data_IF_433677464333
#
_entry.id   IF_433677464333
#
_cell.length_a   1.000
_cell.length_b   1.000
_cell.length_c   1.000
_cell.angle_alpha   90.00
_cell.angle_beta   90.00
_cell.angle_gamma   90.00
#
_symmetry.space_group_name_H-M   'P 1'
#
loop_
_entity.id
_entity.type
_entity.pdbx_description
1 polymer ?
#
# COMPACT_ATOMS: atom_id res chain seq x y z
N UNK A 1 -17.28 -8.31 -1.88
CA UNK A 1 -16.29 -9.21 -2.54
C UNK A 1 -15.21 -8.11 -3.12
N UNK A 2 -15.07 -7.46 -2.65
CA UNK A 2 -13.75 -6.43 -2.47
C UNK A 2 -13.55 -5.71 -1.29
N UNK A 3 -12.64 -5.33 -0.45
CA UNK A 3 -12.20 -4.58 0.55
C UNK A 3 -10.72 -3.77 0.54
N UNK A 4 -10.45 -3.11 1.02
CA UNK A 4 -9.26 -1.83 1.27
C UNK A 4 -9.12 -1.45 2.32
N UNK A 5 -8.57 -0.99 3.20
CA UNK A 5 -7.36 -0.30 4.86
C UNK A 5 -6.67 0.70 3.64
N UNK A 6 -6.64 1.80 4.99
CA UNK A 6 -5.80 3.32 4.71
C UNK A 6 -5.70 3.16 6.12
N UNK A 7 -4.17 3.53 6.67
CA UNK A 7 -4.06 4.32 7.99
C UNK A 7 -4.01 5.50 8.06
N UNK A 8 -4.71 6.25 9.40
CA UNK A 8 -4.59 7.81 8.92
C UNK A 8 -4.09 8.06 10.89
N UNK A 9 -3.76 8.76 10.83
CA UNK A 9 -2.82 9.40 12.48
C UNK A 9 -4.02 11.09 12.72
N UNK A 10 -4.88 11.81 12.08
CA UNK A 10 -5.39 12.38 12.46
C UNK A 10 -7.04 12.17 12.60
N UNK A 11 -7.82 12.41 13.31
CA UNK A 11 -7.30 13.02 14.49
C UNK A 11 -6.11 12.32 15.77
N UNK A 12 -6.73 10.54 15.85
CA UNK A 12 -5.93 9.75 16.29
C UNK A 12 -5.86 8.82 15.09
N UNK A 13 -4.42 8.11 15.80
CA UNK A 13 -4.34 7.00 15.03
C UNK A 13 -5.53 5.93 14.55
N UNK A 14 -5.58 5.66 13.74
CA UNK A 14 -6.52 4.52 13.19
C UNK A 14 -6.58 3.89 11.83
N UNK A 15 -7.09 2.73 11.90
CA UNK A 15 -7.44 2.03 10.26
C UNK A 15 -8.60 2.50 9.77
N UNK A 16 -8.98 2.58 8.95
CA UNK A 16 -10.08 2.74 7.74
C UNK A 16 -10.47 1.45 7.45
N UNK A 17 -11.40 0.81 7.37
CA UNK A 17 -11.35 -0.96 6.54
C UNK A 17 -13.02 -0.50 5.92
N UNK A 18 -12.83 -0.60 4.32
CA UNK A 18 -13.99 0.06 3.42
C UNK A 18 -14.76 -1.64 3.05
N UNK A 19 -15.57 -2.13 3.21
CA UNK A 19 -15.95 -3.43 2.65
C UNK A 19 -17.11 -3.17 1.36
N UNK A 20 -16.97 -3.95 -0.05
CA UNK A 20 -17.98 -3.09 -1.13
C UNK A 20 -18.68 -4.19 -1.04
N UNK A 21 -20.23 -3.72 -0.29
CA UNK A 21 -21.31 -4.49 -0.14
C UNK A 21 -22.08 -4.54 -1.14
N UNK A 22 -22.29 -5.85 -1.62
CA UNK A 22 -22.97 -5.92 -3.13
C UNK A 22 -24.68 -6.08 -3.03
N UNK A 23 -25.15 -6.47 -1.21
CA UNK A 23 -26.28 -6.91 -0.99
C UNK A 23 -26.46 -5.88 0.57
N UNK A 24 -27.48 -5.07 0.39
CA UNK A 24 -27.64 -3.95 1.45
C UNK A 24 -28.15 -4.86 2.65
N UNK A 25 -29.44 -6.11 2.15
CA UNK A 25 -30.18 -6.80 3.58
C UNK A 25 -28.80 -7.58 4.19
N UNK A 26 -27.59 -8.03 3.74
CA UNK A 26 -26.64 -8.15 4.59
C UNK A 26 -25.96 -7.55 5.49
N UNK A 27 -25.84 -5.89 5.35
CA UNK A 27 -25.19 -5.36 5.91
C UNK A 27 -24.84 -5.41 7.60
N UNK A 28 -26.50 -5.63 8.72
CA UNK A 28 -26.13 -5.52 9.82
C UNK A 28 -25.31 -7.10 9.92
N UNK A 29 -25.73 -8.34 8.96
CA UNK A 29 -25.02 -9.69 9.52
C UNK A 29 -23.60 -9.25 9.24
N UNK A 30 -22.87 -8.42 7.93
CA UNK A 30 -21.64 -7.92 7.80
C UNK A 30 -20.96 -7.01 9.25
N UNK A 31 -21.13 -6.05 9.52
CA UNK A 31 -20.94 -5.40 11.14
C UNK A 31 -20.74 -6.55 11.69
N UNK A 32 -22.20 -7.11 12.19
CA UNK A 32 -21.97 -8.37 13.35
C UNK A 32 -20.61 -9.09 13.34
N UNK A 33 -20.53 -9.67 12.01
CA UNK A 33 -19.41 -10.73 12.16
C UNK A 33 -18.00 -9.88 12.08
N UNK A 34 -17.81 -8.32 11.91
CA UNK A 34 -16.87 -7.58 11.74
C UNK A 34 -16.94 -7.30 13.52
N UNK A 35 -17.46 -6.67 13.79
CA UNK A 35 -17.32 -6.73 15.53
C UNK A 35 -17.27 -7.92 16.58
N UNK A 36 -17.55 -9.00 16.23
CA UNK A 36 -16.93 -10.49 16.85
C UNK A 36 -15.34 -10.82 16.80
N UNK A 37 -15.04 -10.74 15.13
CA UNK A 37 -14.00 -10.73 14.61
C UNK A 37 -12.71 -9.85 15.24
N UNK A 38 -13.00 -8.53 16.12
CA UNK A 38 -12.33 -7.86 16.45
C UNK A 38 -12.58 -7.46 17.70
N UNK A 39 -13.53 -8.51 18.76
CA UNK A 39 -13.70 -7.99 19.73
C UNK A 39 -12.58 -8.45 20.78
N UNK A 40 -12.12 -9.38 21.01
CA UNK A 40 -10.96 -9.61 21.26
C UNK A 40 -9.63 -8.67 21.70
N UNK A 41 -9.45 -7.72 20.25
CA UNK A 41 -8.91 -6.74 20.74
C UNK A 41 -9.47 -5.01 20.84
N UNK A 42 -10.31 -5.20 21.34
CA UNK A 42 -11.52 -4.36 21.92
C UNK A 42 -10.97 -4.60 23.44
N UNK A 43 -11.76 -6.04 23.89
CA UNK A 43 -11.41 -6.78 25.48
C UNK A 43 -9.67 -6.73 26.12
N UNK A 44 -8.86 -6.38 25.06
CA UNK A 44 -7.57 -6.41 25.43
C UNK A 44 -6.83 -5.27 25.31
N UNK A 45 -8.07 -3.97 25.24
CA UNK A 45 -7.88 -2.45 24.81
C UNK A 45 -6.29 -2.70 23.63
N UNK A 46 -6.55 -2.89 22.59
CA UNK A 46 -6.17 -2.75 21.33
C UNK A 46 -6.08 -2.28 20.31
N UNK A 47 -7.78 -2.11 20.65
CA UNK A 47 -8.83 -1.57 20.04
C UNK A 47 -9.68 -0.70 20.68
N UNK A 48 -9.63 1.02 21.00
CA UNK A 48 -10.48 1.78 21.74
C UNK A 48 -11.78 1.76 21.01
N UNK A 49 -11.85 2.27 19.78
CA UNK A 49 -13.21 2.56 19.70
C UNK A 49 -13.46 1.45 17.87
N UNK A 50 -14.62 1.53 17.78
CA UNK A 50 -15.12 1.21 16.29
C UNK A 50 -15.95 1.61 15.77
N UNK A 51 -16.13 2.27 14.60
CA UNK A 51 -17.36 3.38 13.75
C UNK A 51 -17.68 2.89 12.88
N UNK A 52 -19.03 2.87 12.59
CA UNK A 52 -19.11 2.89 11.24
C UNK A 52 -19.69 4.18 10.54
N UNK A 53 -19.14 4.51 9.13
CA UNK A 53 -18.83 6.05 8.56
C UNK A 53 -19.69 6.12 7.04
N UNK A 54 -19.90 7.09 6.31
CA UNK A 54 -20.27 7.26 5.16
C UNK A 54 -18.88 7.75 4.21
N UNK A 55 -18.74 6.49 3.38
CA UNK A 55 -17.63 6.25 2.39
C UNK A 55 -17.93 7.69 1.01
N UNK A 56 -17.07 8.54 0.99
CA UNK A 56 -17.11 9.56 0.04
C UNK A 56 -16.25 9.22 -0.95
N UNK A 57 -16.39 8.78 -2.05
CA UNK A 57 -15.68 8.66 -3.19
C UNK A 57 -14.58 9.55 -3.57
N UNK A 58 -13.70 9.78 -3.88
CA UNK A 58 -12.96 10.63 -4.35
C UNK A 58 -12.39 10.51 -5.87
N UNK A 59 -14.03 10.96 -6.56
CA UNK A 59 -14.37 11.07 -7.94
C UNK A 59 -12.81 12.27 -8.50
N UNK A 60 -13.07 13.21 -7.80
CA UNK A 60 -12.41 14.33 -8.22
C UNK A 60 -10.75 14.07 -8.46
N UNK A 61 -10.25 13.13 -7.36
CA UNK A 61 -9.23 12.66 -7.57
C UNK A 61 -8.79 11.41 -8.35
N UNK A 62 -9.77 9.90 -8.67
CA UNK A 62 -9.53 8.86 -9.56
C UNK A 62 -10.24 9.43 -10.56
N UNK A 63 -10.85 10.15 -11.10
CA UNK A 63 -11.30 10.16 -12.04
C UNK A 63 -13.19 9.32 -11.65
N UNK A 64 -13.85 9.83 -12.83
CA UNK A 64 -15.46 9.34 -12.75
C UNK A 64 -15.39 8.22 -13.80
N UNK A 65 -14.60 7.91 -14.79
CA UNK A 65 -14.37 6.54 -15.54
C UNK A 65 -13.62 5.58 -14.81
N UNK A 66 -12.61 5.79 -13.64
CA UNK A 66 -11.29 5.38 -13.39
C UNK A 66 -11.41 5.02 -11.78
N UNK A 67 -13.10 5.23 -11.06
CA UNK A 67 -13.09 5.14 -10.07
C UNK A 67 -13.05 3.66 -9.20
N UNK A 68 -13.73 2.34 -10.21
CA UNK A 68 -13.94 1.65 -9.72
C UNK A 68 -12.50 0.93 -10.20
N UNK A 69 -11.83 0.67 -10.70
CA UNK A 69 -10.20 0.39 -11.23
C UNK A 69 -9.37 0.83 -10.09
N UNK A 70 -9.67 2.15 -9.82
CA UNK A 70 -9.14 2.55 -8.88
C UNK A 70 -9.11 1.55 -7.76
N UNK A 71 -10.61 1.54 -6.77
CA UNK A 71 -10.72 0.62 -5.62
C UNK A 71 -10.40 -0.83 -6.25
N UNK A 72 -10.45 -1.50 -7.36
CA UNK A 72 -9.72 -2.78 -7.28
C UNK A 72 -8.10 -2.89 -7.26
N UNK A 73 -7.72 -1.47 -7.85
CA UNK A 73 -6.34 -1.59 -7.80
C UNK A 73 -5.78 -1.10 -5.91
N UNK A 74 -6.44 -0.96 -5.34
CA UNK A 74 -6.94 -0.47 -4.02
C UNK A 74 -7.26 -1.79 -2.89
N UNK A 75 -7.70 -2.60 -3.55
CA UNK A 75 -8.23 -4.41 -3.20
C UNK A 75 -7.10 -4.85 -3.11
N UNK A 76 -6.43 -5.11 -4.09
CA UNK A 76 -5.33 -5.78 -4.62
C UNK A 76 -4.41 -5.51 -3.78
N UNK A 77 -3.87 -3.95 -3.50
CA UNK A 77 -3.04 -3.51 -2.83
C UNK A 77 -2.74 -3.95 -1.55
N UNK A 78 -3.74 -3.84 -0.82
CA UNK A 78 -4.44 -4.10 0.79
C UNK A 78 -4.13 -5.26 0.74
N UNK A 79 -4.93 -6.33 0.07
CA UNK A 79 -4.98 -8.05 0.03
C UNK A 79 -2.62 -7.97 0.11
N UNK A 80 -2.38 -7.52 -0.88
CA UNK A 80 -0.86 -8.17 -0.76
C UNK A 80 0.10 -7.21 0.12
N UNK A 81 -0.09 -6.24 0.79
CA UNK A 81 0.11 -5.61 2.25
C UNK A 81 -0.19 -6.70 3.05
N UNK A 82 -1.10 -7.09 3.50
CA UNK A 82 -1.07 -7.91 4.58
C UNK A 82 -0.50 -8.86 4.30
N UNK A 83 -0.91 -10.00 3.35
CA UNK A 83 0.18 -10.98 2.61
C UNK A 83 1.79 -11.03 3.15
N UNK A 84 2.77 -9.80 2.68
CA UNK A 84 3.69 -9.54 2.75
C UNK A 84 3.91 -9.15 3.89
N UNK A 85 3.17 -8.32 4.98
CA UNK A 85 3.69 -8.19 6.19
C UNK A 85 3.56 -9.51 7.44
N UNK A 86 2.79 -10.69 6.77
CA UNK A 86 3.26 -11.74 6.86
C UNK A 86 4.27 -12.44 7.25
N UNK A 87 4.94 -12.15 5.78
CA UNK A 87 6.72 -12.67 5.93
C UNK A 87 7.51 -11.94 6.09
N UNK A 88 7.61 -10.20 6.19
CA UNK A 88 8.59 -9.54 6.28
C UNK A 88 8.79 -9.43 7.63
N UNK A 89 9.82 -9.67 8.13
CA UNK A 89 10.58 -9.91 9.51
C UNK A 89 11.23 -8.56 10.14
N UNK A 90 11.82 -7.63 9.24
CA UNK A 90 12.12 -6.74 9.71
C UNK A 90 11.87 -5.32 9.00
N UNK A 91 12.03 -4.11 9.43
CA UNK A 91 12.49 -2.82 8.56
C UNK A 91 12.77 -2.43 7.22
N UNK A 92 13.72 -3.25 7.43
CA UNK A 92 14.46 -3.39 6.09
C UNK A 92 14.35 -4.26 4.68
N UNK A 93 13.82 -5.92 5.24
CA UNK A 93 13.17 -6.23 4.69
C UNK A 93 11.88 -5.87 4.20
N UNK A 94 11.20 -4.90 4.90
CA UNK A 94 9.66 -4.05 4.60
C UNK A 94 10.30 -2.76 3.88
N UNK A 95 11.34 -2.21 3.63
CA UNK A 95 12.05 -1.21 3.15
C UNK A 95 12.57 -1.41 1.54
N UNK A 96 12.98 -2.53 1.14
CA UNK A 96 13.09 -3.12 -0.15
C UNK A 96 12.43 -3.71 -0.80
N UNK A 97 11.05 -4.38 -0.02
CA UNK A 97 9.16 -4.84 -0.78
C UNK A 97 8.91 -3.88 -1.10
N UNK A 98 8.74 -2.52 -0.18
CA UNK A 98 7.74 -1.56 -0.77
C UNK A 98 7.97 -0.57 -1.37
N UNK A 99 10.18 -0.59 -1.85
CA UNK A 99 11.11 0.07 -3.08
C UNK A 99 10.05 -0.81 -4.33
N UNK A 100 10.28 -2.31 -4.21
CA UNK A 100 10.36 -3.29 -5.02
C UNK A 100 8.72 -3.19 -5.86
N UNK A 101 7.79 -2.86 -5.34
CA UNK A 101 6.07 -3.08 -4.99
C UNK A 101 6.17 -1.74 -6.01
N UNK A 102 6.49 -0.40 -5.48
CA UNK A 102 6.32 1.08 -5.88
C UNK A 102 7.33 0.37 -7.96
N UNK A 103 8.14 0.35 -7.78
CA UNK A 103 8.96 -0.13 -9.00
C UNK A 103 7.81 -1.35 -9.82
N UNK A 104 7.75 -2.26 -9.27
CA UNK A 104 6.30 -2.84 -10.17
C UNK A 104 5.28 -2.16 -11.00
N UNK A 105 4.74 -0.95 -10.54
CA UNK A 105 3.57 -0.42 -10.75
C UNK A 105 4.57 0.73 -11.50
N UNK A 106 5.32 1.33 -11.46
CA UNK A 106 6.37 2.24 -12.86
C UNK A 106 6.65 1.06 -13.97
N UNK A 107 6.74 -0.09 -13.69
CA UNK A 107 6.98 -1.17 -15.07
C UNK A 107 5.51 -1.42 -15.75
N UNK A 108 4.47 -1.47 -14.70
CA UNK A 108 3.43 -2.13 -15.22
C UNK A 108 2.59 -0.95 -16.21
N UNK A 109 2.95 0.40 -15.73
CA UNK A 109 2.79 1.57 -16.14
C UNK A 109 3.28 2.38 -17.70
N UNK A 110 4.15 1.28 -18.10
CA UNK A 110 5.52 1.49 -18.96
C UNK A 110 6.26 3.24 -18.25
N UNK A 111 7.03 3.37 -17.66
CA UNK A 111 7.62 4.11 -17.21
C UNK A 111 8.68 3.97 -17.47
N UNK A 112 9.45 4.80 -18.17
CA UNK A 112 10.59 5.41 -19.21
C UNK A 112 11.56 5.48 -17.84
N UNK A 113 13.05 5.81 -17.70
CA UNK A 113 13.63 6.13 -16.72
C UNK A 113 13.76 7.57 -16.46
N UNK A 114 13.44 8.30 -17.81
CA UNK A 114 13.44 9.39 -17.59
C UNK A 114 11.52 10.04 -16.57
N UNK A 115 10.73 9.54 -17.14
CA UNK A 115 9.66 9.52 -15.63
C UNK A 115 9.70 9.13 -14.97
N UNK A 116 10.32 8.25 -14.61
CA UNK A 116 10.72 7.50 -12.86
C UNK A 116 11.46 8.66 -12.13
N UNK A 117 12.45 9.32 -13.09
CA UNK A 117 13.14 10.68 -12.53
C UNK A 117 12.37 11.59 -12.18
N UNK A 118 11.43 11.88 -12.79
CA UNK A 118 10.78 13.19 -12.97
C UNK A 118 9.75 13.02 -11.52
N UNK A 119 9.14 12.31 -11.75
CA UNK A 119 7.72 11.55 -10.58
C UNK A 119 8.73 11.18 -9.27
N UNK A 120 9.85 11.02 -9.43
CA UNK A 120 10.79 11.03 -8.09
C UNK A 120 11.08 12.06 -7.60
N UNK A 121 11.32 12.89 -8.39
CA UNK A 121 12.05 14.70 -8.55
C UNK A 121 11.01 15.26 -7.42
N UNK A 122 9.94 15.33 -8.25
CA UNK A 122 8.78 15.88 -8.14
C UNK A 122 8.05 15.60 -6.38
N UNK A 123 7.98 14.48 -6.15
CA UNK A 123 7.57 14.10 -4.78
C UNK A 123 8.73 14.30 -4.09
N UNK A 124 9.58 14.19 -4.25
CA UNK A 124 11.08 14.63 -3.56
C UNK A 124 11.15 15.97 -2.98
N UNK A 125 10.61 17.35 -4.17
CA UNK A 125 10.49 18.67 -3.78
C UNK A 125 9.32 18.74 -2.71
N UNK A 126 8.41 18.22 -3.17
CA UNK A 126 6.86 18.40 -2.44
C UNK A 126 7.39 17.88 -1.20
N UNK A 127 7.45 16.89 -0.49
CA UNK A 127 7.81 16.21 0.75
C UNK A 127 8.48 17.21 1.41
N UNK A 128 10.01 17.90 0.66
CA UNK A 128 11.08 18.23 1.26
C UNK A 128 10.39 19.84 1.78
N UNK A 129 9.13 20.61 0.94
CA UNK A 129 8.38 21.63 1.19
C UNK A 129 7.39 21.27 2.55
N UNK A 130 6.95 20.29 2.28
CA UNK A 130 5.54 19.88 3.21
C UNK A 130 6.35 19.61 4.71
N UNK A 131 7.68 18.92 4.27
CA UNK A 131 8.36 18.61 6.08
C UNK A 131 9.33 19.48 6.49
N UNK A 132 9.65 20.68 5.99
CA UNK A 132 10.47 21.43 6.06
C UNK A 132 11.73 20.50 5.91
N UNK A 133 12.38 20.04 5.72
CA UNK A 133 13.55 19.17 5.11
C UNK A 133 14.59 19.98 5.27
N UNK A 134 15.27 19.73 5.81
CA UNK A 134 16.92 20.32 6.40
C UNK A 134 17.88 19.65 5.99
N UNK A 135 19.71 20.41 5.81
CA UNK A 135 20.78 19.39 4.95
C UNK A 135 20.55 18.02 5.89
N UNK A 136 20.23 18.24 7.18
CA UNK A 136 20.50 16.82 8.31
C UNK A 136 19.67 15.74 7.33
N UNK A 137 18.38 15.75 7.46
CA UNK A 137 17.63 15.13 7.16
C UNK A 137 18.43 14.11 5.12
N UNK A 138 18.51 14.86 4.55
CA UNK A 138 18.94 14.69 3.46
C UNK A 138 20.51 13.81 3.75
N UNK A 139 21.27 14.06 4.57
CA UNK A 139 22.49 13.85 5.20
C UNK A 139 21.90 11.91 5.67
N UNK A 140 21.11 11.86 6.61
CA UNK A 140 20.63 10.97 7.25
C UNK A 140 19.98 10.18 6.11
N UNK A 141 19.22 10.49 5.29
CA UNK A 141 18.48 9.55 3.80
C UNK A 141 19.66 8.95 3.41
N UNK A 142 20.98 9.91 2.53
CA UNK A 142 22.02 9.40 2.09
C UNK A 142 22.96 8.18 2.86
N UNK A 143 23.39 7.90 3.99
CA UNK A 143 23.73 7.29 4.95
C UNK A 143 22.73 6.29 4.78
N UNK A 144 21.65 6.46 5.00
CA UNK A 144 20.24 4.81 5.21
C UNK A 144 20.87 4.23 3.95
N UNK A 145 20.65 5.37 2.73
CA UNK A 145 20.75 4.04 1.62
C UNK A 145 21.93 3.53 1.18
N UNK A 146 23.12 4.44 1.58
CA UNK A 146 24.52 3.63 1.45
C UNK A 146 24.66 2.69 2.19
N UNK A 147 24.29 2.23 3.17
CA UNK A 147 24.50 1.43 3.96
C UNK A 147 23.65 0.36 3.50
N UNK A 148 22.50 0.40 2.47
CA UNK A 148 21.69 -0.58 2.57
C UNK A 148 21.86 -0.83 0.45
N UNK A 149 22.35 -0.05 0.17
CA UNK A 149 22.71 0.18 -1.18
C UNK A 149 23.08 -1.48 -1.64
N UNK A 150 23.63 -2.04 -1.49
CA UNK A 150 24.17 -4.03 -2.16
C UNK A 150 22.92 -4.44 -2.02
N UNK A 151 22.11 -4.44 -0.71
CA UNK A 151 21.06 -5.59 -0.74
C UNK A 151 20.06 -4.75 -1.26
N UNK A 152 19.36 -3.45 -1.36
CA UNK A 152 18.49 -2.73 -2.43
C UNK A 152 18.74 -3.45 -3.77
N UNK A 153 19.86 -3.22 -4.11
CA UNK A 153 20.47 -3.54 -5.59
C UNK A 153 20.43 -5.18 -5.55
N UNK A 154 20.81 -5.97 -4.90
CA UNK A 154 20.14 -7.24 -5.38
C UNK A 154 18.68 -7.90 -5.30
N UNK A 155 17.81 -7.15 -3.46
CA UNK A 155 16.80 -7.73 -4.30
C UNK A 155 15.51 -7.13 -4.78
N UNK A 156 16.46 -5.60 -5.75
CA UNK A 156 15.54 -5.17 -6.65
C UNK A 156 15.94 -6.27 -8.17
N UNK A 157 16.37 -6.74 -7.82
CA UNK A 157 16.89 -7.89 -9.50
C UNK A 157 17.01 -8.94 -9.47
N UNK A 158 16.47 -9.72 -8.15
CA UNK A 158 16.27 -10.94 -7.44
C UNK A 158 15.07 -11.45 -7.94
N UNK A 159 15.47 -12.70 -9.13
CA UNK A 159 13.94 -13.67 -9.93
C UNK A 159 13.60 -14.28 -9.12
N UNK A 160 14.62 -15.08 -8.21
CA UNK A 160 14.09 -16.45 -7.31
C UNK A 160 15.15 -16.06 -6.38
N UNK A 161 14.69 -16.78 -5.18
CA UNK A 161 15.42 -17.27 -3.97
C UNK A 161 14.69 -17.79 -3.16
N UNK A 162 15.28 -18.92 -2.58
CA UNK A 162 14.79 -19.59 -1.56
C UNK A 162 14.01 -19.23 -0.69
N UNK A 163 14.79 -18.40 0.21
CA UNK A 163 13.96 -17.42 1.62
C UNK A 163 12.85 -16.48 0.85
N UNK A 164 13.25 -15.85 -0.22
CA UNK A 164 11.92 -14.80 -0.51
C UNK A 164 11.18 -14.99 -1.59
N UNK A 165 11.22 -15.85 -2.48
CA UNK A 165 10.58 -16.33 -3.14
C UNK A 165 8.77 -16.65 -2.77
N UNK A 166 8.36 -16.59 -1.46
CA UNK A 166 6.85 -16.08 -1.45
C UNK A 166 6.68 -14.75 -1.92
N UNK A 167 7.47 -13.85 -1.41
CA UNK A 167 7.49 -12.22 -1.69
C UNK A 167 7.71 -11.83 -2.84
N UNK A 168 8.52 -12.71 -3.62
CA UNK A 168 8.33 -12.77 -5.03
C UNK A 168 7.27 -12.90 -5.56
N UNK A 169 6.55 -13.79 -5.21
CA UNK A 169 5.49 -14.57 -6.11
C UNK A 169 4.03 -13.17 -5.73
N UNK A 170 4.31 -12.89 -4.40
CA UNK A 170 3.19 -11.84 -4.36
C UNK A 170 3.58 -10.39 -5.23
N UNK A 171 4.74 -9.90 -5.55
CA UNK A 171 5.10 -9.10 -6.55
C UNK A 171 4.58 -9.43 -7.89
N UNK A 172 4.96 -10.89 -8.22
CA UNK A 172 4.65 -10.78 -9.45
C UNK A 172 2.98 -10.99 -9.70
N UNK A 173 1.97 -11.43 -8.59
CA UNK A 173 0.82 -11.49 -8.63
C UNK A 173 0.44 -10.20 -8.61
N UNK A 174 0.88 -9.22 -7.78
CA UNK A 174 0.51 -7.77 -8.22
C UNK A 174 0.49 -7.39 -9.48
N UNK A 175 2.28 -7.47 -10.06
CA UNK A 175 1.93 -7.35 -11.64
C UNK A 175 1.16 -7.82 -12.14
N UNK A 176 0.31 -9.27 -12.60
CA UNK A 176 -0.68 -9.31 -13.41
C UNK A 176 -2.24 -8.78 -12.89
N UNK A 177 -2.21 -8.81 -11.72
CA UNK A 177 -3.57 -7.74 -11.44
C UNK A 177 -3.29 -6.06 -11.72
N UNK A 178 -2.47 -5.98 -11.52
CA UNK A 178 -2.42 -4.37 -11.72
C UNK A 178 -2.81 -4.56 -13.67
N UNK A 179 -1.63 -5.11 -14.41
CA UNK A 179 -2.32 -5.28 -15.79
C UNK A 179 -3.77 -5.34 -16.08
N UNK A 180 -4.64 -6.15 -15.38
CA UNK A 180 -6.23 -6.62 -16.16
C UNK A 180 -6.43 -4.62 -15.59
N UNK A 181 -5.77 -3.85 -14.64
CA UNK A 181 -6.34 -2.58 -14.50
C UNK A 181 -6.08 -1.64 -15.78
N UNK A 182 -4.91 -1.72 -15.95
CA UNK A 182 -4.40 -0.80 -17.00
C UNK A 182 -5.30 -1.35 -18.16
N UNK A 183 -5.21 -2.77 -18.61
CA UNK A 183 -6.21 -2.16 -19.99
C UNK A 183 -7.25 -2.04 -19.84
N UNK A 184 -7.96 -2.00 -18.70
CA UNK A 184 -9.37 -0.95 -18.85
C UNK A 184 -9.29 0.71 -19.32
N UNK A 185 -7.83 1.30 -18.82
CA UNK A 185 -7.42 2.45 -19.48
C UNK A 185 -6.73 2.36 -20.92
#
# INVERSE_FOLDING_TARGET
DQWFFIRYTDPNPHLRIRFHCNDIDKLGIIIDNIKKAVSNYVENDLIWKIQTDTYNREIERYGENTIEEAESLFFHDSDLCIKALELIEDDTLLFMFALRSIHTIFQVFDFTIEDKLLFVKENLEAFKAEFNSNKSLSKQLYKKYNGLKKEIIEFMEMQSHNEYQPLINLLNTKKEQIKIVKKLY
#
